data_IF_761833085769
#
_entry.id   IF_761833085769
#
_cell.length_a   1.000
_cell.length_b   1.000
_cell.length_c   1.000
_cell.angle_alpha   90.00
_cell.angle_beta   90.00
_cell.angle_gamma   90.00
#
_symmetry.space_group_name_H-M   'P 1'
#
loop_
_entity.id
_entity.type
_entity.pdbx_description
1 polymer ?
#
# COMPACT_ATOMS: atom_id res chain seq x y z
N UNK A 1 8.47 -6.87 12.03
CA UNK A 1 8.61 -7.88 10.68
C UNK A 1 7.90 -7.72 9.65
N UNK A 2 9.00 -6.77 8.66
CA UNK A 2 7.46 -6.32 7.55
C UNK A 2 7.16 -7.75 6.80
N UNK A 3 6.45 -8.87 6.93
CA UNK A 3 5.90 -9.77 5.89
C UNK A 3 5.96 -9.40 4.62
N UNK A 4 6.78 -9.99 3.66
CA UNK A 4 6.73 -10.07 2.32
C UNK A 4 5.47 -10.12 1.69
N UNK A 5 4.76 -8.90 1.17
CA UNK A 5 3.22 -8.86 0.92
C UNK A 5 2.85 -10.25 -0.49
N UNK A 6 3.90 -10.89 -0.62
CA UNK A 6 4.25 -11.85 -1.97
C UNK A 6 3.70 -13.29 -1.31
N UNK A 7 4.36 -13.64 -0.10
CA UNK A 7 4.71 -14.51 0.22
C UNK A 7 3.38 -14.26 1.41
N UNK A 8 2.63 -13.74 1.53
CA UNK A 8 1.42 -13.82 2.36
C UNK A 8 0.37 -14.27 1.53
N UNK A 9 0.50 -13.22 0.26
CA UNK A 9 -0.65 -13.72 -0.68
C UNK A 9 -0.49 -15.65 -1.16
N UNK A 10 0.92 -15.91 -1.10
CA UNK A 10 1.27 -17.18 -1.49
C UNK A 10 0.29 -18.04 -0.19
N UNK A 11 0.96 -18.28 1.00
CA UNK A 11 0.24 -18.42 2.06
C UNK A 11 -1.14 -18.54 2.08
N UNK A 12 -1.66 -17.73 2.31
CA UNK A 12 -3.95 -17.52 2.06
C UNK A 12 -3.95 -18.32 1.18
N UNK A 13 -3.24 -18.32 -0.19
CA UNK A 13 -4.13 -18.83 -1.27
C UNK A 13 -4.04 -20.71 -1.08
N UNK A 14 -2.26 -21.13 -0.72
CA UNK A 14 -2.33 -22.70 -0.18
C UNK A 14 -3.10 -23.07 1.10
N UNK A 15 -3.27 -22.07 2.28
CA UNK A 15 -3.90 -22.44 3.65
C UNK A 15 -5.49 -22.48 2.67
N UNK A 16 -5.94 -21.60 2.07
CA UNK A 16 -7.63 -21.83 2.04
C UNK A 16 -7.77 -22.88 0.49
N UNK A 17 -6.71 -23.04 -0.25
CA UNK A 17 -6.52 -24.13 -0.91
C UNK A 17 -6.79 -25.79 -0.41
N UNK A 18 -5.93 -25.63 0.45
CA UNK A 18 -5.75 -27.28 0.88
C UNK A 18 -6.86 -27.20 2.01
N UNK A 19 -7.58 -26.23 2.70
CA UNK A 19 -9.05 -26.43 3.55
C UNK A 19 -9.88 -26.44 2.40
N UNK A 20 -10.08 -25.87 1.14
CA UNK A 20 -11.17 -26.17 0.32
C UNK A 20 -11.51 -27.29 -0.05
N UNK A 21 -10.03 -27.92 -0.19
CA UNK A 21 -10.14 -29.78 -0.94
C UNK A 21 -10.13 -30.45 0.26
N UNK A 22 -9.69 -30.40 1.49
CA UNK A 22 -10.54 -31.20 2.88
C UNK A 22 -12.13 -31.13 2.53
N UNK A 23 -12.55 -29.73 2.77
CA UNK A 23 -14.04 -29.18 3.10
C UNK A 23 -14.61 -29.47 2.11
N UNK A 24 -14.30 -29.86 0.63
CA UNK A 24 -15.24 -29.92 -0.10
C UNK A 24 -15.55 -31.53 -0.69
N UNK A 25 -14.32 -31.86 -0.23
CA UNK A 25 -14.65 -33.93 -0.60
C UNK A 25 -15.26 -33.83 0.81
N UNK A 26 -15.05 -33.97 1.69
CA UNK A 26 -15.63 -34.33 3.18
C UNK A 26 -16.87 -33.98 3.59
N UNK A 27 -17.25 -32.74 3.18
CA UNK A 27 -18.61 -32.70 3.37
C UNK A 27 -19.45 -33.09 2.89
N UNK A 28 -19.78 -32.99 1.36
CA UNK A 28 -20.54 -34.07 0.54
C UNK A 28 -20.68 -35.26 0.69
N UNK A 29 -19.32 -36.04 1.10
CA UNK A 29 -19.07 -37.56 1.25
C UNK A 29 -19.46 -37.81 2.61
N UNK A 30 -19.94 -37.08 4.00
CA UNK A 30 -20.18 -36.85 4.62
C UNK A 30 -22.30 -36.62 4.90
N UNK A 31 -22.64 -35.76 4.38
CA UNK A 31 -24.40 -35.66 3.67
C UNK A 31 -24.59 -36.41 2.76
N UNK A 32 -23.93 -36.84 1.63
CA UNK A 32 -25.01 -37.68 0.72
C UNK A 32 -24.12 -39.27 0.58
N UNK A 33 -22.70 -39.70 1.02
CA UNK A 33 -22.27 -40.62 1.19
C UNK A 33 -23.35 -41.71 1.94
N UNK A 34 -22.58 -43.51 1.72
CA UNK A 34 -23.35 -44.21 2.76
C UNK A 34 -22.49 -44.15 3.78
N UNK A 35 -23.01 -44.29 4.79
CA UNK A 35 -21.91 -44.73 6.16
C UNK A 35 -21.74 -46.62 6.31
N UNK A 36 -20.35 -46.67 6.65
CA UNK A 36 -20.16 -47.93 7.21
C UNK A 36 -20.90 -48.42 8.38
N UNK A 37 -21.44 -49.24 8.88
CA UNK A 37 -22.23 -50.13 9.88
C UNK A 37 -21.78 -49.74 11.14
N UNK A 38 -22.05 -48.61 12.49
CA UNK A 38 -21.55 -48.21 13.21
C UNK A 38 -21.03 -47.24 13.18
N UNK A 39 -20.47 -46.31 12.45
CA UNK A 39 -20.26 -45.17 12.26
C UNK A 39 -21.14 -43.70 12.12
N UNK A 40 -20.44 -42.98 13.56
CA UNK A 40 -21.51 -41.53 13.26
C UNK A 40 -20.91 -40.86 12.26
N UNK A 41 -22.40 -39.81 11.81
CA UNK A 41 -21.79 -39.14 10.70
C UNK A 41 -21.09 -37.37 11.15
N UNK A 42 -21.56 -37.26 12.57
CA UNK A 42 -21.83 -35.67 12.65
C UNK A 42 -20.11 -35.69 12.59
N UNK A 43 -19.21 -35.90 13.43
CA UNK A 43 -17.53 -35.61 13.37
C UNK A 43 -17.45 -34.90 12.28
N UNK A 44 -17.76 -35.76 10.99
CA UNK A 44 -16.98 -35.51 9.37
C UNK A 44 -17.74 -34.07 9.00
N UNK A 45 -19.32 -33.91 9.65
CA UNK A 45 -20.10 -33.31 8.98
C UNK A 45 -19.04 -31.57 9.55
N UNK A 46 -18.95 -31.88 10.86
CA UNK A 46 -18.59 -30.79 11.92
C UNK A 46 -17.12 -30.26 11.06
N UNK A 47 -16.06 -31.10 11.12
CA UNK A 47 -14.40 -30.84 10.66
C UNK A 47 -14.62 -29.91 9.51
N UNK A 48 -15.68 -31.03 8.27
CA UNK A 48 -16.02 -30.26 7.16
C UNK A 48 -16.36 -29.43 6.68
N UNK A 49 -17.15 -28.39 7.59
CA UNK A 49 -17.95 -27.29 8.12
C UNK A 49 -17.01 -26.65 8.08
N UNK A 50 -16.15 -26.56 10.00
CA UNK A 50 -14.95 -25.96 9.66
C UNK A 50 -13.68 -25.28 8.52
N UNK A 51 -13.51 -26.23 8.18
CA UNK A 51 -12.81 -26.19 6.82
C UNK A 51 -12.89 -25.17 5.98
N UNK A 52 -14.50 -25.07 5.49
CA UNK A 52 -15.35 -24.06 4.22
C UNK A 52 -14.92 -23.14 5.10
N UNK A 53 -15.33 -23.16 5.97
CA UNK A 53 -15.42 -21.58 7.19
C UNK A 53 -14.01 -20.83 7.17
N UNK A 54 -13.19 -21.67 7.05
CA UNK A 54 -11.18 -21.34 7.06
C UNK A 54 -11.32 -20.88 5.78
N UNK A 55 -11.69 -21.78 4.76
CA UNK A 55 -11.58 -21.60 3.44
C UNK A 55 -12.14 -19.79 2.98
N UNK A 56 -13.21 -20.06 3.72
CA UNK A 56 -13.92 -18.59 2.81
C UNK A 56 -13.03 -17.49 3.38
N UNK A 57 -12.65 -17.09 4.83
CA UNK A 57 -12.53 -16.41 5.36
C UNK A 57 -10.75 -16.08 4.93
N UNK A 58 -9.97 -16.85 4.43
CA UNK A 58 -8.44 -17.02 3.51
C UNK A 58 -9.03 -16.33 2.12
N UNK A 59 -9.82 -17.11 1.46
CA UNK A 59 -10.09 -16.48 0.21
C UNK A 59 -11.29 -14.84 0.07
N UNK A 60 -11.67 -14.52 1.32
CA UNK A 60 -12.18 -13.15 1.44
C UNK A 60 -10.72 -12.16 2.19
N UNK A 61 -10.04 -12.59 2.25
CA UNK A 61 -8.74 -12.07 2.90
C UNK A 61 -7.78 -11.83 1.67
N UNK A 62 -7.66 -12.90 0.56
CA UNK A 62 -7.23 -12.85 0.04
C UNK A 62 -7.18 -11.81 -1.13
N UNK A 63 -8.77 -12.02 -1.54
CA UNK A 63 -9.55 -10.82 -2.74
C UNK A 63 -9.59 -9.60 -2.21
N UNK A 64 -9.53 -9.26 -0.63
CA UNK A 64 -9.75 -8.00 -0.22
C UNK A 64 -7.97 -7.31 -0.58
N UNK A 65 -7.22 -8.04 -0.19
CA UNK A 65 -6.00 -7.78 -0.36
C UNK A 65 -5.43 -7.46 -1.90
N UNK A 66 -5.86 -8.46 -2.63
CA UNK A 66 -5.54 -8.56 -4.59
C UNK A 66 -6.49 -7.20 -5.12
N UNK A 67 -7.93 -6.70 -4.49
CA UNK A 67 -8.56 -5.89 -4.86
C UNK A 67 -7.53 -4.12 -4.33
N UNK A 68 -7.09 -4.49 -2.92
CA UNK A 68 -6.74 -3.29 -2.52
C UNK A 68 -5.09 -2.94 -3.33
N UNK A 69 -4.25 -3.95 -3.87
CA UNK A 69 -3.00 -4.04 -4.10
C UNK A 69 -3.88 -3.55 -5.82
N UNK A 70 -4.83 -4.55 -6.59
CA UNK A 70 -4.85 -3.37 -8.07
C UNK A 70 -4.96 -1.78 -7.52
N UNK A 71 -6.07 -1.24 -6.83
CA UNK A 71 -6.08 0.08 -6.66
C UNK A 71 -4.99 0.81 -6.27
N UNK A 72 -4.28 0.16 -5.65
CA UNK A 72 -3.03 0.90 -5.38
C UNK A 72 -1.83 0.64 -6.40
N UNK A 73 -1.88 -0.25 -6.95
CA UNK A 73 -0.81 -0.44 -8.17
C UNK A 73 -0.92 1.14 -9.31
N UNK A 74 -2.62 1.48 -9.60
CA UNK A 74 -2.62 2.03 -10.68
C UNK A 74 -1.93 3.37 -9.56
N UNK A 75 -2.03 4.02 -8.64
CA UNK A 75 -1.27 5.27 -8.13
C UNK A 75 0.21 4.33 -7.93
N UNK A 76 0.50 3.41 -8.35
CA UNK A 76 2.20 3.25 -8.53
C UNK A 76 2.99 3.14 -9.66
N UNK A 77 1.37 3.40 -10.79
CA UNK A 77 1.97 3.30 -12.28
C UNK A 77 2.05 4.90 -12.83
N UNK A 78 1.11 5.57 -12.16
CA UNK A 78 0.76 6.76 -12.27
C UNK A 78 1.67 7.63 -11.65
N UNK A 79 2.92 7.35 -10.26
CA UNK A 79 3.44 7.51 -9.50
C UNK A 79 5.02 7.67 -10.35
N UNK A 80 4.96 6.21 -10.68
CA UNK A 80 6.42 5.84 -11.78
C UNK A 80 7.68 6.50 -11.19
N UNK A 81 8.48 6.84 -11.78
CA UNK A 81 10.49 7.33 -11.34
C UNK A 81 9.84 9.32 -11.19
N UNK A 82 8.59 9.58 -11.16
CA UNK A 82 8.38 10.92 -10.93
C UNK A 82 9.22 11.82 -9.58
N UNK A 83 9.64 12.59 -9.54
CA UNK A 83 10.38 13.16 -8.42
C UNK A 83 9.14 13.90 -7.64
N UNK A 84 8.31 14.38 -8.27
CA UNK A 84 6.96 15.24 -7.23
C UNK A 84 5.56 15.32 -8.13
N UNK A 85 4.89 15.03 -7.22
CA UNK A 85 3.35 14.93 -8.37
C UNK A 85 2.62 15.70 -7.64
N UNK A 86 1.87 16.38 -8.24
CA UNK A 86 0.56 17.82 -7.54
C UNK A 86 -0.65 16.62 -7.28
N UNK A 87 -0.84 17.23 -6.04
CA UNK A 87 -2.02 15.89 -6.29
C UNK A 87 -3.40 16.20 -6.67
N UNK A 88 -3.34 17.43 -7.77
CA UNK A 88 -4.46 17.78 -8.15
C UNK A 88 -4.41 17.23 -9.36
N UNK A 89 -3.13 16.94 -10.44
CA UNK A 89 -2.85 16.33 -11.01
C UNK A 89 -3.22 14.76 -10.86
N UNK A 90 -3.36 13.95 -9.73
CA UNK A 90 -2.82 12.39 -9.34
C UNK A 90 -4.50 12.66 -9.38
N UNK A 91 -5.65 13.21 -9.03
CA UNK A 91 -6.93 13.20 -8.36
C UNK A 91 -7.80 13.23 -10.02
N UNK A 92 -7.36 14.13 -10.37
CA UNK A 92 -7.81 14.03 -11.74
C UNK A 92 -7.81 12.51 -12.48
N UNK A 93 -6.46 11.90 -12.78
CA UNK A 93 -6.49 11.26 -13.61
C UNK A 93 -6.69 10.16 -13.14
N UNK A 94 -6.75 9.84 -11.46
CA UNK A 94 -8.04 8.84 -10.81
C UNK A 94 -9.22 8.86 -10.38
N UNK A 95 -9.83 10.18 -11.56
CA UNK A 95 -11.27 10.42 -11.18
C UNK A 95 -11.84 10.80 -10.05
N UNK A 96 -11.26 11.25 -8.69
CA UNK A 96 -11.38 11.36 -7.65
C UNK A 96 -11.32 12.94 -6.96
N UNK A 97 -11.63 13.38 -5.84
CA UNK A 97 -11.83 14.46 -5.38
C UNK A 97 -9.94 14.52 -4.66
N UNK A 98 -9.91 15.56 -4.50
CA UNK A 98 -8.16 15.87 -3.81
C UNK A 98 -8.13 15.07 -2.58
N UNK A 99 -9.27 15.71 -1.53
CA UNK A 99 -9.13 15.05 0.04
C UNK A 99 -9.36 13.31 -0.11
N UNK A 100 -10.41 13.10 -1.27
CA UNK A 100 -10.51 11.48 -1.38
C UNK A 100 -9.39 10.95 -1.76
N UNK A 101 -8.20 11.66 -2.63
CA UNK A 101 -7.29 11.19 -2.91
C UNK A 101 -5.76 11.42 -2.10
N UNK A 102 -5.62 12.35 -1.13
CA UNK A 102 -5.08 12.72 0.26
C UNK A 102 -5.18 11.40 0.92
N UNK A 103 -6.51 10.90 1.22
CA UNK A 103 -7.01 9.82 2.14
C UNK A 103 -6.38 8.30 1.98
N UNK A 104 -6.57 8.32 0.21
CA UNK A 104 -6.38 6.98 -0.19
C UNK A 104 -4.80 6.99 0.47
N UNK A 105 -3.79 8.07 -0.29
CA UNK A 105 -2.39 8.19 -0.32
C UNK A 105 -2.04 7.61 1.02
N UNK A 106 -2.87 8.49 2.13
CA UNK A 106 -2.07 8.11 3.53
C UNK A 106 -2.46 6.99 4.31
N UNK A 107 -3.32 6.03 3.64
CA UNK A 107 -3.98 4.74 3.61
C UNK A 107 -2.28 3.91 2.77
N UNK A 108 -2.36 4.51 1.86
CA UNK A 108 -1.18 3.88 1.10
C UNK A 108 -0.06 3.98 2.02
N UNK A 109 0.70 4.94 2.33
CA UNK A 109 1.54 5.27 3.45
C UNK A 109 1.38 4.14 4.75
N UNK A 110 0.49 3.77 5.08
CA UNK A 110 0.04 3.48 6.37
C UNK A 110 0.12 1.47 6.37
N UNK A 111 0.56 1.57 5.09
CA UNK A 111 0.43 -0.12 4.70
C UNK A 111 1.43 -0.44 4.04
N UNK A 112 2.74 0.84 3.96
CA UNK A 112 4.16 0.49 4.05
C UNK A 112 4.54 1.12 2.41
N UNK A 113 3.53 1.16 1.53
CA UNK A 113 3.80 1.61 0.25
C UNK A 113 4.31 3.25 0.02
N UNK A 114 5.19 3.39 -0.19
CA UNK A 114 5.42 4.52 -0.47
C UNK A 114 5.93 5.09 1.03
N UNK A 115 6.76 4.37 1.58
CA UNK A 115 7.16 4.40 2.93
C UNK A 115 8.09 5.81 3.32
N UNK A 116 8.26 6.31 2.39
CA UNK A 116 9.39 7.12 2.45
C UNK A 116 8.80 8.70 1.65
N UNK A 117 7.60 8.77 1.27
CA UNK A 117 7.03 10.01 0.33
C UNK A 117 6.41 10.48 1.32
N UNK A 118 6.48 11.83 1.16
CA UNK A 118 5.79 12.84 2.19
C UNK A 118 5.05 13.59 1.36
N UNK A 119 3.99 14.30 1.87
CA UNK A 119 2.60 14.93 1.73
C UNK A 119 3.23 16.54 1.89
N UNK A 120 2.77 17.51 1.08
CA UNK A 120 2.76 19.07 1.81
C UNK A 120 2.13 19.44 1.83
N UNK A 121 1.39 19.47 2.19
CA UNK A 121 -0.19 19.57 2.17
C UNK A 121 -0.25 21.70 2.09
N UNK A 122 0.42 22.24 2.03
CA UNK A 122 0.64 23.79 1.63
C UNK A 122 0.70 24.03 0.39
N UNK A 123 1.59 23.30 -0.07
CA UNK A 123 1.71 23.39 -2.42
C UNK A 123 0.60 22.64 -2.51
N UNK A 124 0.07 21.07 -1.63
CA UNK A 124 -0.51 20.11 -2.25
C UNK A 124 0.24 18.81 -3.30
N UNK A 125 1.53 18.69 -2.56
CA UNK A 125 2.35 17.97 -3.67
C UNK A 125 2.91 16.37 -2.50
N UNK A 126 3.04 15.73 -3.54
CA UNK A 126 3.34 14.28 -2.80
C UNK A 126 5.16 14.33 -3.28
N UNK A 127 5.80 14.02 -2.31
CA UNK A 127 7.65 13.95 -2.83
C UNK A 127 7.96 12.46 -2.31
N UNK A 128 8.73 12.50 -3.12
CA UNK A 128 9.83 11.08 -2.77
C UNK A 128 10.76 10.99 -2.38
N UNK A 129 11.53 11.24 -1.23
CA UNK A 129 12.78 11.22 -1.06
C UNK A 129 13.92 10.21 -1.95
N UNK A 130 14.75 10.94 -2.54
CA UNK A 130 15.08 10.32 -3.66
C UNK A 130 16.36 9.15 -3.71
N UNK A 131 16.44 7.87 -3.85
CA UNK A 131 17.24 7.25 -3.04
C UNK A 131 18.51 7.14 -3.68
N UNK A 132 18.53 7.91 -5.09
CA UNK A 132 20.09 8.86 -5.47
C UNK A 132 20.38 9.90 -4.82
N UNK A 133 19.36 11.06 -3.73
CA UNK A 133 20.05 12.32 -3.11
C UNK A 133 20.50 11.67 -2.15
N UNK A 134 21.65 11.21 -1.93
CA UNK A 134 22.08 11.13 -0.50
C UNK A 134 21.57 12.99 -0.33
N UNK A 135 20.75 13.55 0.61
CA UNK A 135 20.44 14.38 0.84
C UNK A 135 21.59 15.54 1.58
N UNK A 136 22.32 15.83 0.10
CA UNK A 136 23.12 16.95 0.47
C UNK A 136 22.75 18.21 0.87
N UNK A 137 22.38 18.71 1.89
CA UNK A 137 22.13 20.24 2.27
C UNK A 137 23.07 21.24 2.27
N UNK A 138 22.50 21.40 0.96
CA UNK A 138 23.26 22.49 0.69
C UNK A 138 23.21 23.86 1.36
N UNK A 139 24.02 24.53 1.93
CA UNK A 139 24.46 25.82 2.60
C UNK A 139 24.35 26.77 1.86
N UNK A 140 23.33 27.45 1.39
CA UNK A 140 22.46 28.66 0.58
C UNK A 140 22.47 29.96 0.96
N UNK A 141 23.00 30.59 0.73
CA UNK A 141 22.73 32.08 1.31
C UNK A 141 21.13 32.67 0.57
N UNK A 142 20.20 33.09 1.44
CA UNK A 142 19.77 33.71 0.70
C UNK A 142 20.11 35.30 0.41
N UNK A 143 19.53 35.46 -1.29
CA UNK A 143 19.59 36.63 -1.85
C UNK A 143 18.92 37.63 -1.04
N UNK A 144 17.89 37.85 -0.77
CA UNK A 144 17.18 38.89 -0.16
C UNK A 144 17.29 39.16 1.56
N UNK A 145 18.11 38.44 1.75
CA UNK A 145 18.31 38.61 3.75
C UNK A 145 19.77 38.28 3.90
N UNK A 146 20.55 37.53 2.97
CA UNK A 146 21.82 36.81 3.74
C UNK A 146 22.38 36.34 4.44
N UNK A 147 21.09 35.28 5.07
CA UNK A 147 21.12 34.46 6.40
C UNK A 147 21.28 33.08 5.51
N UNK A 148 22.35 32.42 6.03
CA UNK A 148 22.55 30.75 5.89
C UNK A 148 21.87 30.04 5.97
N UNK A 149 21.01 29.64 4.79
CA UNK A 149 19.99 28.30 5.28
C UNK A 149 20.46 27.11 4.55
N UNK A 150 20.11 25.78 5.27
CA UNK A 150 20.64 24.69 5.11
C UNK A 150 19.68 23.68 4.29
N UNK A 151 19.56 23.86 2.69
CA UNK A 151 18.41 23.45 2.44
C UNK A 151 18.74 22.10 1.10
N UNK A 152 17.44 21.53 1.59
CA UNK A 152 17.70 19.89 0.61
C UNK A 152 17.79 20.27 -1.13
N UNK A 153 19.14 19.58 -1.80
CA UNK A 153 18.52 20.09 -3.14
C UNK A 153 17.62 19.29 -4.25
N UNK A 154 17.08 19.86 -4.98
CA UNK A 154 15.93 19.77 -5.61
C UNK A 154 14.45 20.23 -4.72
N UNK A 155 14.32 20.73 -3.55
CA UNK A 155 13.28 21.25 -3.15
C UNK A 155 13.53 22.64 -3.04
N UNK A 156 11.99 23.29 -3.29
CA UNK A 156 12.12 24.36 -3.03
C UNK A 156 11.66 24.63 -1.23
N UNK A 157 12.63 25.68 -0.71
CA UNK A 157 12.72 25.96 1.01
C UNK A 157 12.33 27.66 0.87
N UNK A 158 11.87 27.97 1.58
CA UNK A 158 11.16 29.32 2.09
C UNK A 158 12.47 29.25 3.05
N UNK A 159 13.00 30.45 3.12
CA UNK A 159 14.34 31.16 4.14
C UNK A 159 13.13 31.32 5.07
N UNK A 160 14.18 30.91 6.24
CA UNK A 160 13.46 31.05 7.68
C UNK A 160 13.20 32.49 8.23
N UNK A 161 13.86 32.73 7.72
CA UNK A 161 14.02 34.81 8.35
C UNK A 161 13.36 35.60 7.57
N UNK A 162 13.39 35.63 6.02
CA UNK A 162 12.56 36.53 5.35
C UNK A 162 11.72 35.91 4.46
N UNK A 163 11.10 34.66 4.93
CA UNK A 163 10.12 33.96 3.78
C UNK A 163 10.77 33.79 2.62
N UNK A 164 11.62 34.46 1.97
CA UNK A 164 12.02 34.12 0.28
C UNK A 164 12.19 33.07 -0.22
N UNK A 165 11.51 32.51 -1.17
CA UNK A 165 11.59 31.36 -2.02
C UNK A 165 12.83 31.04 -2.56
N UNK A 166 13.33 29.89 -2.15
CA UNK A 166 15.28 29.69 -2.61
C UNK A 166 15.07 28.63 -3.14
N UNK A 167 15.44 28.56 -4.60
CA UNK A 167 15.25 27.65 -5.78
C UNK A 167 16.95 26.72 -5.51
N UNK A 168 16.35 25.45 -4.88
CA UNK A 168 17.95 24.64 -4.48
C UNK A 168 17.88 24.20 -6.21
N UNK A 169 18.55 24.52 -6.85
CA UNK A 169 18.81 24.40 -8.43
C UNK A 169 18.72 23.40 -8.49
N UNK A 170 18.50 22.09 -9.82
CA UNK A 170 18.53 21.17 -10.06
C UNK A 170 19.90 19.68 -9.75
N UNK A 171 20.09 18.58 -9.38
CA UNK A 171 21.57 18.05 -9.47
C UNK A 171 21.47 17.74 -10.29
N UNK A 172 22.94 18.06 -10.64
CA UNK A 172 24.29 17.69 -11.94
C UNK A 172 24.45 16.41 -12.19
#
# INVERSE_FOLDING_TARGET
>A
MAVNKKYLKIALGMCGGISLFFGGIMLPACLFGSMVEGASRWPGVIFGSICIVVSLFCFIKLFLINRRDQKFNNYAALIGNQKSIPIKWLADKMNCSQERAIKNLRRAMSYGMFSDAYIDEENGLLLFPNYNAHGALKTIYCPNCGAVTEVMIGYYSKCKYCGFVLDSGKPE
#
